data_IF_065214390264
#
_entry.id   IF_065214390264
#
_cell.length_a   1.000
_cell.length_b   1.000
_cell.length_c   1.000
_cell.angle_alpha   90.00
_cell.angle_beta   90.00
_cell.angle_gamma   90.00
#
_symmetry.space_group_name_H-M   'P 1'
#
loop_
_entity.id
_entity.type
_entity.pdbx_description
1 polymer ?
#
# COMPACT_ATOMS: atom_id res chain seq x y z
N UNK A 1 -12.24 -26.95 -13.33
CA UNK A 1 -11.93 -27.89 -12.65
C UNK A 1 -12.24 -27.70 -11.29
N UNK A 2 -12.66 -28.97 -10.40
CA UNK A 2 -12.46 -28.95 -9.11
C UNK A 2 -11.26 -29.36 -8.71
N UNK A 3 -10.78 -28.38 -8.06
CA UNK A 3 -9.74 -28.76 -7.39
C UNK A 3 -9.55 -29.82 -6.47
N UNK A 4 -8.68 -31.04 -6.50
CA UNK A 4 -8.59 -32.15 -6.21
C UNK A 4 -8.17 -31.62 -4.58
N UNK A 5 -8.74 -32.50 -2.73
CA UNK A 5 -8.02 -31.91 -2.07
C UNK A 5 -6.64 -32.69 -2.11
N UNK A 6 -6.06 -33.53 -2.75
CA UNK A 6 -4.51 -33.35 -2.96
C UNK A 6 -4.00 -32.86 -3.88
N UNK A 7 -4.24 -31.62 -5.06
CA UNK A 7 -4.06 -30.56 -5.95
C UNK A 7 -4.24 -29.61 -4.32
N UNK A 8 -4.75 -29.33 -4.06
CA UNK A 8 -4.68 -28.37 -2.61
C UNK A 8 -3.74 -28.64 -1.46
N UNK A 9 -3.30 -29.91 -1.08
CA UNK A 9 -2.33 -30.39 -0.39
C UNK A 9 -0.71 -30.28 -0.61
N UNK A 10 -0.79 -30.81 -2.34
CA UNK A 10 0.64 -30.59 -2.99
C UNK A 10 0.63 -28.96 -3.14
N UNK A 11 -0.04 -28.02 -3.18
CA UNK A 11 0.31 -26.10 -3.48
C UNK A 11 0.80 -26.24 -2.03
N UNK A 12 -0.02 -26.45 -1.08
CA UNK A 12 0.21 -25.96 0.52
C UNK A 12 1.52 -26.45 0.77
N UNK A 13 1.80 -27.84 0.22
CA UNK A 13 3.28 -27.96 0.69
C UNK A 13 4.38 -27.59 -0.25
N UNK A 14 4.23 -26.94 -1.36
CA UNK A 14 5.22 -26.33 -2.25
C UNK A 14 5.24 -25.35 -1.55
N UNK A 15 4.69 -24.70 -0.99
CA UNK A 15 4.39 -23.24 0.01
C UNK A 15 5.41 -23.12 1.29
N UNK A 16 5.29 -24.23 2.02
CA UNK A 16 6.34 -24.45 3.21
C UNK A 16 7.30 -23.54 3.23
N UNK A 17 8.34 -23.81 2.27
CA UNK A 17 9.46 -23.41 2.08
C UNK A 17 9.63 -22.28 1.97
N UNK A 18 9.11 -21.10 1.57
CA UNK A 18 8.62 -20.05 1.47
C UNK A 18 8.07 -19.31 2.64
N UNK A 19 6.98 -19.87 3.48
CA UNK A 19 6.90 -19.56 4.38
C UNK A 19 7.70 -19.80 5.35
N UNK A 20 8.05 -20.51 5.84
CA UNK A 20 9.24 -20.81 6.17
C UNK A 20 10.71 -19.68 6.72
N UNK A 21 10.87 -19.59 5.27
CA UNK A 21 11.57 -18.54 4.70
C UNK A 21 11.54 -17.22 5.30
N UNK A 22 10.22 -16.53 5.27
CA UNK A 22 9.98 -14.66 5.69
C UNK A 22 8.75 -15.04 6.58
N UNK A 23 9.00 -16.12 7.76
CA UNK A 23 8.51 -16.26 9.07
C UNK A 23 9.05 -14.86 9.85
N UNK A 24 8.32 -14.04 10.42
CA UNK A 24 8.96 -13.09 11.32
C UNK A 24 9.84 -11.91 10.53
N UNK A 25 9.47 -12.40 9.50
CA UNK A 25 10.52 -11.17 8.53
C UNK A 25 9.43 -9.79 8.09
N UNK A 26 10.40 -8.78 8.18
CA UNK A 26 9.91 -7.49 7.64
C UNK A 26 9.86 -7.38 5.71
N UNK A 27 8.40 -7.47 5.43
CA UNK A 27 8.93 -7.60 3.83
C UNK A 27 8.09 -5.89 3.76
N UNK A 28 8.89 -5.28 3.13
CA UNK A 28 8.67 -4.00 2.35
C UNK A 28 7.51 -3.97 1.13
N UNK A 29 6.53 -3.74 1.12
CA UNK A 29 5.43 -3.88 -0.54
C UNK A 29 5.01 -2.68 -0.78
N UNK A 30 5.34 -2.63 -1.78
CA UNK A 30 4.89 -1.19 -2.55
C UNK A 30 3.93 -0.98 -3.17
N UNK A 31 3.12 -0.24 -2.71
CA UNK A 31 1.83 -0.20 -2.96
C UNK A 31 1.63 1.08 -4.07
N UNK A 32 1.19 1.77 -5.10
CA UNK A 32 1.25 2.51 -6.47
C UNK A 32 0.64 2.20 -7.50
N UNK A 33 0.60 3.19 -8.42
CA UNK A 33 0.62 3.73 -9.88
C UNK A 33 -0.94 3.04 -10.40
N UNK A 34 -1.46 2.66 -11.12
CA UNK A 34 -2.86 2.07 -11.43
C UNK A 34 -3.56 0.94 -10.40
N UNK A 35 -3.12 0.59 -9.93
CA UNK A 35 -3.22 -0.01 -8.59
C UNK A 35 -4.28 0.53 -7.60
N UNK A 36 -4.03 2.16 -7.61
CA UNK A 36 -4.41 2.48 -6.37
C UNK A 36 -5.88 3.08 -6.66
N UNK A 37 -6.50 2.74 -8.00
CA UNK A 37 -7.44 3.99 -8.78
C UNK A 37 -9.12 3.07 -8.15
N UNK A 38 -8.94 1.88 -7.84
CA UNK A 38 -10.82 0.75 -8.25
C UNK A 38 -10.64 0.01 -6.56
N UNK A 39 -12.04 0.24 -6.19
CA UNK A 39 -12.03 -0.39 -4.41
C UNK A 39 -12.00 -1.55 -4.76
N UNK A 40 -12.35 -2.54 -5.82
CA UNK A 40 -12.53 -3.99 -5.72
C UNK A 40 -10.37 -4.20 -5.93
N UNK A 41 -9.90 -3.59 -6.38
CA UNK A 41 -8.34 -3.50 -6.50
C UNK A 41 -7.61 -3.39 -4.99
N UNK A 42 -8.33 -2.18 -4.25
CA UNK A 42 -7.70 -2.02 -3.34
C UNK A 42 -8.09 -3.28 -1.99
N UNK A 43 -9.71 -3.90 -2.22
CA UNK A 43 -9.88 -4.58 -1.19
C UNK A 43 -8.67 -6.21 -1.54
N UNK A 44 -8.78 -6.36 -2.55
CA UNK A 44 -7.92 -7.86 -3.23
C UNK A 44 -6.64 -7.32 -2.69
N UNK A 45 -5.77 -6.29 -3.31
CA UNK A 45 -4.90 -6.09 -2.23
C UNK A 45 -4.49 -6.02 -0.55
N UNK A 46 -5.72 -5.75 0.01
CA UNK A 46 -5.86 -5.71 2.02
C UNK A 46 -5.83 -7.04 2.39
N UNK A 47 -6.40 -7.85 1.39
CA UNK A 47 -6.33 -9.34 1.31
C UNK A 47 -4.96 -10.38 1.18
N UNK A 48 -4.02 -10.00 0.49
CA UNK A 48 -3.02 -10.22 0.19
C UNK A 48 -2.09 -9.60 1.13
N UNK A 49 -2.08 -8.75 1.78
CA UNK A 49 -1.56 -8.45 3.02
C UNK A 49 -2.01 -8.51 3.97
N UNK A 50 -3.16 -9.14 4.14
CA UNK A 50 -3.64 -9.84 5.05
C UNK A 50 -3.19 -11.30 5.49
N UNK A 51 -3.24 -12.26 4.43
CA UNK A 51 -2.78 -13.31 4.28
C UNK A 51 -1.03 -13.07 4.53
N UNK A 52 -0.42 -12.33 4.18
CA UNK A 52 1.29 -12.39 4.07
C UNK A 52 1.40 -12.00 6.05
N UNK A 53 0.74 -11.11 6.56
CA UNK A 53 0.32 -11.33 8.15
C UNK A 53 0.01 -12.89 8.84
N UNK A 54 -1.32 -13.09 8.51
CA UNK A 54 -1.40 -15.09 8.94
C UNK A 54 -0.57 -15.73 8.66
N UNK A 55 0.20 -15.44 8.11
CA UNK A 55 1.35 -16.55 7.87
C UNK A 55 2.77 -16.86 8.08
N UNK A 56 3.02 -15.42 9.27
CA UNK A 56 3.85 -15.07 9.53
C UNK A 56 4.89 -14.08 9.36
N UNK A 57 4.62 -13.30 8.46
CA UNK A 57 5.25 -12.22 7.49
C UNK A 57 4.79 -10.78 8.21
N UNK A 58 5.89 -9.82 8.59
CA UNK A 58 5.51 -8.73 8.78
C UNK A 58 5.65 -7.61 8.11
N UNK A 59 4.14 -7.17 7.11
CA UNK A 59 4.62 -6.65 6.12
C UNK A 59 4.74 -5.35 6.39
N UNK A 60 5.35 -4.66 5.62
CA UNK A 60 5.16 -2.89 5.61
C UNK A 60 4.72 -2.07 4.18
N UNK A 61 3.61 -1.87 4.13
CA UNK A 61 3.08 -0.84 2.84
C UNK A 61 3.56 0.21 2.93
N UNK A 62 4.29 0.43 1.59
CA UNK A 62 4.87 1.84 1.20
C UNK A 62 3.93 2.13 0.14
N UNK A 63 2.86 3.14 0.41
CA UNK A 63 1.89 3.65 -1.10
C UNK A 63 2.35 4.69 -1.43
N UNK A 64 1.87 5.15 -2.79
CA UNK A 64 1.99 6.27 -3.80
C UNK A 64 0.62 7.26 -3.67
N UNK A 65 0.35 7.92 -4.29
CA UNK A 65 -0.98 8.76 -4.11
C UNK A 65 -0.91 9.64 -5.91
N UNK A 66 -0.27 9.23 -6.70
CA UNK A 66 -0.15 10.79 -7.65
C UNK A 66 -0.94 10.49 -8.35
N UNK A 67 -2.40 9.79 -8.84
CA UNK A 67 -3.55 10.63 -9.27
C UNK A 67 -4.74 11.04 -8.14
N UNK A 68 -4.58 10.52 -7.49
CA UNK A 68 -5.32 10.92 -5.85
C UNK A 68 -4.62 13.05 -5.56
N UNK A 69 -3.43 13.06 -5.46
CA UNK A 69 -2.83 14.11 -5.86
C UNK A 69 -3.02 15.51 -6.89
N UNK A 70 -2.94 14.78 -8.36
CA UNK A 70 -3.89 15.27 -9.60
C UNK A 70 -4.95 15.46 -9.03
N UNK A 71 -5.99 14.67 -8.78
CA UNK A 71 -7.30 15.03 -8.51
C UNK A 71 -7.73 16.20 -7.40
N UNK A 72 -6.36 16.59 -6.82
CA UNK A 72 -7.08 17.44 -5.40
C UNK A 72 -6.19 18.27 -5.88
N UNK A 73 -5.35 18.87 -6.93
CA UNK A 73 -4.76 19.77 -7.13
C UNK A 73 -5.21 20.10 -8.16
N UNK A 74 -6.27 19.72 -9.20
CA UNK A 74 -7.11 19.84 -9.96
C UNK A 74 -8.15 20.93 -9.56
N UNK A 75 -8.96 20.00 -8.66
CA UNK A 75 -10.13 20.72 -7.49
C UNK A 75 -9.62 22.08 -6.37
N UNK A 76 -8.37 22.17 -6.28
CA UNK A 76 -7.82 23.60 -5.99
C UNK A 76 -6.97 24.64 -7.15
N UNK A 77 -7.16 24.36 -8.24
CA UNK A 77 -6.58 25.40 -9.02
C UNK A 77 -5.25 25.32 -8.78
N UNK A 78 -4.42 24.37 -8.50
CA UNK A 78 -2.92 24.44 -8.07
C UNK A 78 -2.21 24.14 -9.24
N UNK A 79 -1.74 24.77 -10.18
CA UNK A 79 -0.87 24.24 -11.20
C UNK A 79 0.36 23.06 -10.77
N UNK A 80 0.91 22.41 -11.62
CA UNK A 80 1.39 21.11 -11.37
C UNK A 80 2.38 20.75 -12.89
N UNK A 81 3.36 21.22 -12.36
CA UNK A 81 4.70 20.96 -13.30
C UNK A 81 5.72 19.27 -13.47
N UNK A 82 5.81 18.72 -14.21
CA UNK A 82 6.56 18.05 -14.56
C UNK A 82 8.08 18.28 -15.15
N UNK A 83 9.07 18.25 -14.62
CA UNK A 83 10.44 17.79 -14.99
C UNK A 83 11.41 16.35 -14.89
N UNK A 84 11.92 16.13 -16.10
CA UNK A 84 12.07 14.79 -16.38
C UNK A 84 11.00 13.47 -15.29
N UNK A 85 10.03 13.82 -15.45
CA UNK A 85 8.68 12.76 -14.68
C UNK A 85 8.61 12.67 -13.13
N UNK A 86 9.81 13.78 -12.83
CA UNK A 86 9.85 14.06 -11.41
C UNK A 86 8.74 15.33 -11.16
N UNK A 87 7.84 15.41 -10.17
CA UNK A 87 6.74 16.89 -9.65
C UNK A 87 8.16 17.61 -9.18
N UNK A 88 7.62 19.05 -10.03
CA UNK A 88 8.05 20.48 -9.40
C UNK A 88 7.07 20.61 -7.88
N UNK A 89 7.52 20.60 -6.86
CA UNK A 89 7.04 20.88 -6.11
C UNK A 89 7.34 22.28 -5.19
N UNK A 90 6.35 23.21 -5.25
CA UNK A 90 6.75 24.18 -4.34
C UNK A 90 6.00 23.99 -3.24
N UNK A 91 5.86 25.47 -2.07
CA UNK A 91 5.75 25.06 -0.55
C UNK A 91 3.57 24.41 -0.91
N UNK A 92 3.16 25.30 -1.40
CA UNK A 92 1.90 25.00 -1.30
C UNK A 92 1.78 23.50 -2.13
N UNK A 93 2.32 23.23 -2.85
CA UNK A 93 2.35 21.86 -3.31
C UNK A 93 2.30 21.00 -2.55
N UNK A 94 3.56 21.40 -1.27
CA UNK A 94 4.26 20.34 -0.47
C UNK A 94 2.91 19.77 0.16
N UNK A 95 1.89 20.92 0.89
CA UNK A 95 1.10 20.80 1.92
C UNK A 95 -0.08 19.99 1.23
N UNK A 96 -0.48 19.87 0.05
CA UNK A 96 -1.42 19.28 -0.84
C UNK A 96 -1.38 18.21 -0.78
N UNK A 97 0.18 17.28 -1.45
CA UNK A 97 0.89 16.51 -1.63
C UNK A 97 0.87 15.73 0.08
N UNK A 98 1.08 16.51 1.47
CA UNK A 98 1.47 15.77 2.33
C UNK A 98 -0.67 15.70 2.84
N UNK A 99 -1.05 16.32 2.81
CA UNK A 99 -2.16 16.21 3.20
C UNK A 99 -3.01 14.82 2.37
N UNK A 100 -2.97 15.01 0.95
CA UNK A 100 -3.42 13.58 0.50
C UNK A 100 -2.77 12.67 0.37
N UNK A 101 -1.67 12.48 0.56
CA UNK A 101 -0.90 11.60 1.01
C UNK A 101 -1.06 10.53 2.66
N UNK A 102 -1.03 11.31 3.74
CA UNK A 102 -0.85 11.15 5.11
C UNK A 102 -2.45 11.15 5.52
N UNK A 103 -3.01 11.47 4.80
CA UNK A 103 -4.74 11.72 4.63
C UNK A 103 -5.77 10.82 4.02
N UNK A 104 -6.52 11.33 3.48
CA UNK A 104 -7.15 10.19 2.74
C UNK A 104 -6.43 8.94 2.26
N UNK A 105 -5.30 9.17 1.28
CA UNK A 105 -4.57 7.51 0.71
C UNK A 105 -4.26 6.63 1.86
N UNK A 106 -3.78 7.66 2.56
CA UNK A 106 -2.96 6.41 3.83
C UNK A 106 -4.45 5.86 4.39
N UNK A 107 -5.47 6.49 4.93
CA UNK A 107 -6.26 5.90 5.61
C UNK A 107 -7.12 4.59 4.95
N UNK A 108 -7.00 5.11 3.55
CA UNK A 108 -8.12 4.12 2.45
C UNK A 108 -7.58 2.87 2.76
N UNK A 109 -5.64 2.86 2.49
CA UNK A 109 -5.15 1.94 2.69
C UNK A 109 -5.08 1.08 3.55
N UNK A 110 -4.91 1.84 5.03
CA UNK A 110 -5.13 0.82 6.21
C UNK A 110 -6.48 0.09 6.53
N UNK A 111 -7.67 1.04 5.84
CA UNK A 111 -8.99 0.37 6.07
C UNK A 111 -9.34 -1.07 5.19
N UNK A 112 -8.86 -0.98 4.03
CA UNK A 112 -9.05 -1.88 2.95
C UNK A 112 -7.79 -3.42 3.61
N UNK A 113 -6.98 -3.11 4.74
CA UNK A 113 -6.27 -4.25 5.21
C UNK A 113 -7.01 -4.78 6.14
N UNK A 114 -7.57 -3.38 6.80
CA UNK A 114 -8.16 -3.64 8.33
C UNK A 114 -9.96 -4.41 7.70
N UNK A 115 -10.58 -4.32 7.00
CA UNK A 115 -11.23 -5.16 6.18
C UNK A 115 -11.37 -5.85 5.96
N UNK A 116 -9.86 -6.72 5.38
CA UNK A 116 -9.47 -8.05 5.81
C UNK A 116 -9.12 -9.19 6.70
N UNK A 117 -9.37 -8.29 7.91
CA UNK A 117 -9.30 -9.22 9.14
C UNK A 117 -8.14 -8.97 9.61
N UNK A 118 -6.85 -7.71 9.74
CA UNK A 118 -5.97 -7.20 9.75
C UNK A 118 -5.90 -6.17 10.43
N UNK A 119 -5.51 -5.53 11.90
CA UNK A 119 -5.72 -4.48 12.69
C UNK A 119 -4.06 -3.67 11.47
N UNK A 120 -3.99 -3.15 10.79
CA UNK A 120 -3.62 -1.86 10.00
C UNK A 120 -3.43 -0.79 10.80
N UNK A 121 -2.51 0.29 10.99
CA UNK A 121 -2.16 1.70 11.62
C UNK A 121 -1.19 1.99 10.23
N UNK A 122 -1.75 3.39 9.73
CA UNK A 122 -1.13 4.20 8.75
C UNK A 122 -0.09 5.14 9.16
N UNK A 123 0.25 5.13 9.50
CA UNK A 123 1.84 6.39 9.50
C UNK A 123 2.50 7.27 8.13
N UNK A 124 2.68 8.83 8.83
CA UNK A 124 3.54 8.84 8.18
C UNK A 124 4.94 9.21 8.14
N UNK A 125 5.48 9.73 7.01
CA UNK A 125 7.40 9.83 7.46
C UNK A 125 7.85 11.01 8.43
N UNK A 126 6.68 12.00 8.83
CA UNK A 126 6.85 12.96 9.14
C UNK A 126 7.08 12.78 10.59
N UNK A 127 6.49 11.38 11.25
CA UNK A 127 6.05 11.33 12.95
C UNK A 127 8.00 10.89 13.11
N UNK A 128 8.46 11.55 14.29
CA UNK A 128 9.66 11.43 14.87
C UNK A 128 10.52 10.85 14.26
N UNK A 129 11.19 11.63 13.09
CA UNK A 129 12.55 11.49 12.41
C UNK A 129 12.64 10.35 11.38
N UNK A 130 11.70 9.57 10.96
CA UNK A 130 11.49 8.28 10.20
C UNK A 130 11.57 8.99 8.65
N UNK A 131 11.73 10.32 8.37
CA UNK A 131 12.28 10.76 7.55
C UNK A 131 13.68 11.06 7.08
N UNK A 132 14.45 11.08 8.35
CA UNK A 132 16.18 11.67 8.45
C UNK A 132 16.81 10.49 8.14
N UNK A 133 17.05 10.19 7.10
CA UNK A 133 18.30 8.67 6.75
C UNK A 133 19.33 10.20 5.72
#
# INVERSE_FOLDING_TARGET
MTDTAQDQMEILAGALPFLKRYDDQIVVVKYGGHAMGEEETALRFGRDIALLEQVGVNPVVVHGGGPQINAMLKRLDVKSTFVQGLRVTDAAMLDVVEMVLAGPVNKQVAEAITRAGVMAVGISGKIHGLAHG
#
